data_IF_248269745565
#
_entry.id   IF_248269745565
#
_cell.length_a   1.000
_cell.length_b   1.000
_cell.length_c   1.000
_cell.angle_alpha   90.00
_cell.angle_beta   90.00
_cell.angle_gamma   90.00
#
_symmetry.space_group_name_H-M   'P 1'
#
loop_
_entity.id
_entity.type
_entity.pdbx_description
1 polymer ?
#
# COMPACT_ATOMS: atom_id res chain seq x y z
N UNK A 1 14.62 -23.33 -29.35
CA UNK A 1 13.44 -21.90 -29.48
C UNK A 1 14.84 -21.86 -31.12
N UNK A 2 14.87 -22.77 -32.50
CA UNK A 2 15.38 -22.02 -33.19
C UNK A 2 15.36 -21.36 -33.76
N UNK A 3 15.85 -20.37 -34.86
CA UNK A 3 15.62 -18.74 -35.72
C UNK A 3 14.59 -19.54 -36.78
N UNK A 4 14.46 -20.80 -37.43
CA UNK A 4 13.61 -21.00 -37.88
C UNK A 4 11.70 -21.11 -36.98
N UNK A 5 11.78 -21.48 -35.85
CA UNK A 5 10.98 -21.23 -35.32
C UNK A 5 9.98 -19.82 -35.08
N UNK A 6 10.95 -18.58 -34.67
CA UNK A 6 10.77 -17.28 -34.80
C UNK A 6 9.97 -16.58 -35.91
N UNK A 7 10.73 -17.15 -37.24
CA UNK A 7 9.65 -16.54 -38.27
C UNK A 7 8.53 -17.26 -38.56
N UNK A 8 7.78 -17.85 -37.52
CA UNK A 8 6.60 -18.68 -37.80
C UNK A 8 5.68 -18.19 -36.36
N UNK A 9 5.99 -16.91 -36.24
CA UNK A 9 5.40 -16.12 -35.09
C UNK A 9 4.38 -15.61 -36.09
N UNK A 10 2.61 -16.33 -36.06
CA UNK A 10 1.79 -15.83 -37.28
C UNK A 10 1.87 -14.31 -36.19
N UNK A 11 1.52 -13.51 -37.74
CA UNK A 11 1.09 -11.82 -37.39
C UNK A 11 0.03 -11.76 -36.86
N UNK A 12 -0.01 -10.76 -35.90
CA UNK A 12 -1.24 -10.31 -35.35
C UNK A 12 -1.90 -10.38 -36.17
N UNK A 13 -3.25 -10.38 -35.59
CA UNK A 13 -4.48 -10.33 -36.95
C UNK A 13 -4.36 -9.08 -36.73
N UNK A 14 -4.30 -8.69 -38.74
CA UNK A 14 -4.41 -7.09 -38.68
C UNK A 14 -5.59 -6.30 -38.66
N UNK A 15 -6.43 -6.67 -37.63
CA UNK A 15 -7.52 -5.85 -37.11
C UNK A 15 -7.84 -4.87 -36.32
N UNK A 16 -7.00 -4.83 -35.44
CA UNK A 16 -7.14 -3.71 -34.30
C UNK A 16 -5.83 -2.58 -34.83
N UNK A 17 -6.49 -1.45 -34.83
CA UNK A 17 -5.63 -0.50 -35.12
C UNK A 17 -4.62 0.11 -34.11
N UNK A 18 -3.43 0.41 -34.45
CA UNK A 18 -2.09 0.61 -33.71
C UNK A 18 -2.47 1.56 -32.23
N UNK A 19 -2.93 2.84 -32.69
CA UNK A 19 -3.62 3.76 -31.76
C UNK A 19 -4.82 2.65 -30.60
N UNK A 20 -5.51 1.92 -30.97
CA UNK A 20 -6.41 1.45 -30.38
C UNK A 20 -5.44 0.58 -28.90
N UNK A 21 -4.61 -0.24 -29.99
CA UNK A 21 -3.62 -0.87 -28.85
C UNK A 21 -2.79 0.27 -27.71
N UNK A 22 -2.24 1.43 -28.48
CA UNK A 22 -1.46 1.62 -27.42
C UNK A 22 -2.43 2.68 -26.21
N UNK A 23 -3.69 2.73 -26.86
CA UNK A 23 -4.54 3.57 -25.54
C UNK A 23 -5.02 2.37 -24.52
N UNK A 24 -5.13 1.18 -25.17
CA UNK A 24 -5.21 -0.34 -23.81
C UNK A 24 -3.91 -0.51 -23.19
N UNK A 25 -2.83 -0.07 -23.65
CA UNK A 25 -1.76 -0.34 -23.11
C UNK A 25 -1.45 0.45 -21.96
N UNK A 26 -1.43 1.94 -22.03
CA UNK A 26 -1.91 3.15 -21.19
C UNK A 26 -2.68 2.94 -20.36
N UNK A 27 -3.68 2.46 -20.52
CA UNK A 27 -5.12 2.02 -19.47
C UNK A 27 -4.75 0.93 -18.37
N UNK A 28 -4.38 -0.21 -19.23
CA UNK A 28 -3.41 -1.18 -18.41
C UNK A 28 -2.30 -0.98 -17.18
N UNK A 29 -1.11 -0.11 -17.87
CA UNK A 29 0.05 0.38 -17.04
C UNK A 29 -0.75 1.19 -16.12
N UNK A 30 -1.12 2.29 -16.26
CA UNK A 30 -1.58 3.35 -15.39
C UNK A 30 -2.70 2.52 -14.30
N UNK A 31 -3.37 1.43 -14.56
CA UNK A 31 -4.39 1.06 -13.66
C UNK A 31 -3.89 -0.25 -12.94
N UNK A 32 -2.60 -0.50 -13.43
CA UNK A 32 -1.27 -1.07 -12.49
C UNK A 32 -0.52 -0.28 -11.97
N UNK A 33 -0.05 0.81 -12.11
CA UNK A 33 0.54 1.69 -11.51
C UNK A 33 -0.32 2.28 -9.99
N UNK A 34 -1.54 2.88 -10.12
CA UNK A 34 -2.26 3.02 -9.37
C UNK A 34 -2.65 2.16 -8.27
N UNK A 35 -2.27 0.93 -8.49
CA UNK A 35 -2.89 0.02 -7.63
C UNK A 35 -1.53 -0.76 -6.97
N UNK A 36 -0.41 -0.42 -7.60
CA UNK A 36 0.96 -0.37 -6.88
C UNK A 36 0.97 0.56 -5.72
N UNK A 37 0.57 1.64 -6.06
CA UNK A 37 1.05 3.05 -5.38
C UNK A 37 0.33 2.92 -4.18
N UNK A 38 -1.06 2.25 -4.36
CA UNK A 38 -2.03 2.26 -3.64
C UNK A 38 -1.82 1.15 -2.61
N UNK A 39 -0.81 0.38 -2.69
CA UNK A 39 -0.29 -1.00 -1.90
C UNK A 39 -1.32 -2.54 -2.14
N UNK A 40 -1.72 -2.69 -3.14
CA UNK A 40 -2.67 -3.99 -3.61
C UNK A 40 -1.34 -4.99 -3.79
N UNK A 41 -2.01 -5.85 -3.41
CA UNK A 41 -1.32 -7.26 -3.69
C UNK A 41 -0.74 -7.41 -5.28
N UNK A 42 0.31 -7.65 -5.16
CA UNK A 42 1.08 -7.83 -6.83
C UNK A 42 0.06 -8.92 -7.67
N UNK A 43 0.25 -10.39 -7.53
CA UNK A 43 -0.75 -10.79 -7.93
C UNK A 43 -1.76 -10.02 -8.51
N UNK A 44 -2.15 -9.56 -7.78
CA UNK A 44 -4.13 -9.29 -8.44
C UNK A 44 -3.94 -7.66 -9.44
N UNK A 45 -2.34 -7.30 -9.33
CA UNK A 45 -2.65 -6.45 -10.15
C UNK A 45 -1.94 -6.97 -11.39
N UNK A 46 -1.27 -7.51 -11.72
CA UNK A 46 -0.99 -9.08 -12.49
C UNK A 46 -2.43 -9.28 -13.12
N UNK A 47 -2.85 -9.92 -12.67
CA UNK A 47 -4.42 -10.79 -12.98
C UNK A 47 -5.40 -9.19 -13.63
N UNK A 48 -5.04 -7.98 -13.17
CA UNK A 48 -6.14 -7.18 -13.45
C UNK A 48 -5.44 -6.46 -14.66
N UNK A 49 -4.66 -6.19 -14.65
CA UNK A 49 -3.93 -5.61 -15.99
C UNK A 49 -4.05 -6.69 -16.73
N UNK A 50 -3.94 -8.22 -16.83
CA UNK A 50 -4.31 -9.01 -18.21
C UNK A 50 -5.48 -9.32 -18.39
N UNK A 51 -6.11 -9.03 -17.70
CA UNK A 51 -7.97 -9.10 -17.83
C UNK A 51 -8.52 -7.86 -18.78
N UNK A 52 -7.57 -6.71 -18.43
CA UNK A 52 -8.07 -5.68 -18.71
C UNK A 52 -7.95 -5.51 -20.02
N UNK A 53 -6.79 -5.95 -20.69
CA UNK A 53 -6.07 -6.39 -22.08
C UNK A 53 -6.97 -7.40 -22.73
N UNK A 54 -7.23 -8.44 -22.24
CA UNK A 54 -7.75 -9.59 -22.56
C UNK A 54 -9.49 -9.06 -23.11
N UNK A 55 -10.03 -8.36 -22.56
CA UNK A 55 -11.02 -7.36 -22.33
C UNK A 55 -11.72 -7.02 -23.67
N UNK A 56 -10.21 -6.32 -23.98
CA UNK A 56 -10.19 -4.90 -25.23
C UNK A 56 -9.91 -6.01 -26.52
N UNK A 57 -9.56 -7.70 -26.46
CA UNK A 57 -9.20 -8.17 -27.20
C UNK A 57 -7.55 -8.51 -27.44
N UNK A 58 -7.01 -8.11 -26.64
CA UNK A 58 -5.20 -7.95 -26.99
C UNK A 58 -4.82 -9.27 -26.13
N UNK A 59 -4.52 -10.35 -26.81
CA UNK A 59 -4.02 -11.38 -26.30
C UNK A 59 -2.50 -11.09 -25.58
N UNK A 60 -1.99 -12.57 -25.72
CA UNK A 60 -0.56 -12.52 -25.37
C UNK A 60 0.11 -11.52 -24.81
N UNK A 61 -0.09 -11.46 -23.30
CA UNK A 61 0.18 -10.20 -22.66
C UNK A 61 0.72 -10.64 -21.39
N UNK A 62 2.16 -9.60 -21.16
CA UNK A 62 2.98 -10.64 -20.28
C UNK A 62 3.00 -9.43 -19.72
N UNK A 63 2.99 -9.53 -17.94
CA UNK A 63 3.03 -8.57 -16.91
C UNK A 63 3.92 -9.40 -16.17
N UNK A 64 4.97 -8.51 -14.97
CA UNK A 64 5.98 -9.03 -13.96
C UNK A 64 5.43 -7.73 -12.69
N UNK A 65 5.56 -7.67 -12.09
CA UNK A 65 4.77 -7.17 -10.59
C UNK A 65 5.81 -7.17 -9.66
N UNK A 66 6.87 -6.32 -9.40
CA UNK A 66 7.29 -6.13 -7.64
C UNK A 66 6.88 -5.49 -6.90
N UNK A 67 7.47 -5.10 -5.40
CA UNK A 67 7.34 -4.10 -4.74
C UNK A 67 7.53 -2.90 -5.20
N UNK A 68 8.12 -2.43 -6.65
CA UNK A 68 9.01 -1.30 -6.82
C UNK A 68 8.82 -1.13 -8.50
N UNK A 69 8.87 -2.32 -9.50
CA UNK A 69 8.84 -2.39 -10.60
C UNK A 69 7.52 -2.91 -11.04
N UNK A 70 6.29 -2.29 -12.39
CA UNK A 70 6.16 -3.18 -13.20
C UNK A 70 6.68 -3.56 -14.81
N UNK A 71 6.45 -4.41 -15.46
CA UNK A 71 6.93 -4.54 -16.30
C UNK A 71 5.34 -4.99 -17.08
N UNK A 72 5.15 -4.50 -17.93
CA UNK A 72 3.87 -4.58 -19.06
C UNK A 72 4.55 -5.16 -20.71
N UNK A 73 4.63 -6.01 -21.11
CA UNK A 73 4.61 -6.77 -22.53
C UNK A 73 3.66 -6.60 -23.66
N UNK A 74 3.09 -6.83 -24.50
CA UNK A 74 1.87 -7.20 -25.28
C UNK A 74 2.92 -7.71 -26.45
N UNK A 75 3.14 -8.72 -26.63
CA UNK A 75 4.21 -9.41 -27.54
C UNK A 75 3.90 -9.39 -28.68
N UNK A 76 2.20 -9.78 -29.05
CA UNK A 76 2.08 -9.49 -30.97
C UNK A 76 1.59 -8.17 -31.51
N UNK A 77 2.52 -7.01 -30.30
CA UNK A 77 2.64 -5.42 -30.79
C UNK A 77 3.99 -5.04 -30.40
N UNK A 78 4.89 -5.74 -30.33
CA UNK A 78 6.16 -5.44 -30.10
C UNK A 78 6.03 -4.33 -29.12
N UNK A 79 5.04 -3.69 -28.33
CA UNK A 79 5.36 -3.02 -26.94
C UNK A 79 5.65 -3.52 -25.93
N UNK A 80 6.12 -2.87 -25.05
CA UNK A 80 7.13 -3.27 -23.69
C UNK A 80 7.95 -2.22 -22.64
N UNK A 81 7.17 -1.79 -21.65
CA UNK A 81 7.60 -0.82 -20.84
C UNK A 81 7.57 -1.12 -19.35
N UNK A 82 8.62 -1.03 -18.67
CA UNK A 82 8.63 -0.76 -17.68
C UNK A 82 8.93 0.81 -16.53
N UNK A 83 8.06 0.43 -15.76
CA UNK A 83 7.41 1.81 -14.79
C UNK A 83 8.24 1.34 -13.36
N UNK A 84 8.95 2.18 -13.16
CA UNK A 84 9.80 2.21 -11.50
C UNK A 84 8.69 2.81 -10.20
N UNK A 85 8.24 2.37 -9.26
CA UNK A 85 7.37 3.15 -8.32
C UNK A 85 7.98 3.70 -7.41
N UNK A 86 8.28 4.89 -6.71
CA UNK A 86 9.24 5.26 -6.25
C UNK A 86 8.41 5.41 -4.52
N UNK A 87 7.22 5.86 -4.64
CA UNK A 87 6.05 6.30 -3.51
C UNK A 87 5.23 5.16 -3.66
N UNK A 88 4.79 4.18 -2.37
CA UNK A 88 3.15 3.79 -2.15
C UNK A 88 2.87 4.18 -0.55
N UNK A 89 1.27 4.60 -0.72
CA UNK A 89 0.68 4.63 0.07
C UNK A 89 -0.64 3.78 0.25
N UNK A 90 -1.17 3.71 1.50
CA UNK A 90 -2.20 2.31 1.46
C UNK A 90 -3.86 3.25 1.14
N UNK A 91 -4.11 3.23 0.04
CA UNK A 91 -5.22 4.03 -0.47
C UNK A 91 -6.13 2.99 -1.06
N UNK A 92 -6.73 2.35 -0.24
CA UNK A 92 -7.69 1.45 -0.69
C UNK A 92 -9.33 1.82 -1.33
N UNK A 93 -9.72 3.34 -1.74
CA UNK A 93 -10.37 3.65 -2.29
C UNK A 93 -9.92 3.78 -3.91
N UNK A 94 -8.60 4.30 -3.79
CA UNK A 94 -8.41 3.94 -5.55
C UNK A 94 -7.98 2.64 -6.04
N UNK A 95 -7.44 1.54 -5.24
CA UNK A 95 -7.90 0.12 -5.57
C UNK A 95 -9.10 -0.78 -5.77
N UNK A 96 -10.24 0.16 -5.05
CA UNK A 96 -11.67 -0.29 -5.38
C UNK A 96 -11.95 0.61 -6.02
N UNK A 97 -11.73 1.74 -6.82
CA UNK A 97 -12.05 2.34 -8.06
C UNK A 97 -11.57 1.86 -9.31
N UNK A 98 -10.52 1.46 -9.05
CA UNK A 98 -9.48 0.46 -10.13
C UNK A 98 -10.27 -0.83 -10.59
N UNK A 99 -10.79 -1.44 -9.41
CA UNK A 99 -10.95 -2.75 -9.33
C UNK A 99 -12.88 -2.68 -10.09
N UNK A 100 -13.73 -1.37 -9.84
CA UNK A 100 -14.70 -1.24 -10.86
C UNK A 100 -14.45 -1.26 -12.05
N UNK A 101 -13.40 0.31 -12.55
CA UNK A 101 -13.21 0.14 -13.42
C UNK A 101 -12.55 -1.00 -14.37
N UNK A 102 -12.30 -2.20 -13.76
CA UNK A 102 -11.68 -3.83 -14.79
C UNK A 102 -13.28 -4.17 -15.13
N UNK A 103 -14.09 -3.89 -13.73
CA UNK A 103 -15.31 -4.61 -13.75
C UNK A 103 -16.10 -3.79 -15.41
N UNK A 104 -16.05 -2.76 -14.77
CA UNK A 104 -16.77 -2.30 -16.37
C UNK A 104 -16.38 -2.01 -17.52
N UNK A 105 -14.97 -2.65 -17.76
CA UNK A 105 -14.14 -2.98 -18.89
C UNK A 105 -14.76 -4.44 -19.53
N UNK A 106 -15.16 -5.21 -18.46
CA UNK A 106 -15.39 -6.38 -18.54
C UNK A 106 -17.00 -6.47 -19.32
N UNK A 107 -17.80 -5.66 -18.80
CA UNK A 107 -18.65 -5.12 -19.65
C UNK A 107 -19.34 -4.34 -20.78
N UNK A 108 -18.10 -3.92 -21.79
CA UNK A 108 -18.02 -3.30 -22.72
C UNK A 108 -17.71 -2.03 -22.44
N UNK A 109 -17.21 -1.11 -21.59
CA UNK A 109 -17.02 0.16 -21.37
C UNK A 109 -15.67 0.86 -22.54
N UNK A 110 -16.14 1.48 -23.48
CA UNK A 110 -14.90 2.13 -24.43
C UNK A 110 -14.11 3.03 -23.91
N UNK A 111 -13.07 2.51 -25.01
CA UNK A 111 -11.27 2.64 -24.33
C UNK A 111 -11.18 4.47 -24.16
N UNK A 112 -11.94 5.38 -23.90
CA UNK A 112 -12.28 6.74 -24.05
C UNK A 112 -12.51 6.52 -22.94
N UNK A 113 -13.73 6.28 -22.28
CA UNK A 113 -14.18 6.40 -21.30
C UNK A 113 -13.30 5.90 -19.81
N UNK A 114 -12.86 5.01 -20.27
CA UNK A 114 -11.89 4.10 -19.31
C UNK A 114 -10.53 4.63 -19.04
N UNK A 115 -10.26 5.72 -20.21
CA UNK A 115 -8.60 6.46 -19.65
C UNK A 115 -9.68 7.74 -19.20
N UNK A 116 -10.01 8.45 -19.09
CA UNK A 116 -10.78 9.30 -18.41
C UNK A 116 -11.43 9.02 -17.29
N UNK A 117 -11.66 7.59 -16.76
CA UNK A 117 -11.47 6.99 -15.29
C UNK A 117 -10.36 7.03 -14.87
N UNK A 118 -9.66 6.68 -15.28
CA UNK A 118 -7.85 6.70 -14.70
C UNK A 118 -7.95 7.67 -14.29
N UNK A 119 -7.68 8.88 -15.65
CA UNK A 119 -7.22 10.01 -14.57
C UNK A 119 -8.12 10.99 -13.50
N UNK A 120 -9.49 10.36 -13.49
CA UNK A 120 -10.39 10.88 -12.31
C UNK A 120 -9.86 10.07 -11.26
N UNK A 121 -9.59 8.81 -11.23
CA UNK A 121 -8.67 7.78 -9.90
C UNK A 121 -7.61 8.28 -9.55
N UNK A 122 -7.12 8.88 -10.62
CA UNK A 122 -5.36 9.55 -9.70
C UNK A 122 -5.67 10.55 -9.50
N UNK A 123 -6.68 11.30 -9.24
CA UNK A 123 -6.80 12.87 -8.57
C UNK A 123 -7.57 12.02 -7.56
N UNK A 124 -7.96 11.59 -6.87
CA UNK A 124 -9.05 10.87 -5.94
C UNK A 124 -8.27 11.34 -4.67
N UNK A 125 -8.19 12.29 -4.02
CA UNK A 125 -8.30 12.71 -2.69
C UNK A 125 -7.71 11.74 -1.37
N UNK A 126 -6.99 11.94 -0.36
CA UNK A 126 -6.46 10.96 0.56
C UNK A 126 -8.08 11.82 1.53
N UNK A 127 -8.27 11.49 2.78
CA UNK A 127 -8.72 11.54 3.68
C UNK A 127 -8.21 13.15 3.96
N UNK A 128 -8.77 13.83 4.56
CA UNK A 128 -8.29 15.14 5.63
C UNK A 128 -7.39 14.67 6.97
N UNK A 129 -5.83 15.57 6.98
CA UNK A 129 -5.00 14.87 7.56
C UNK A 129 -5.47 14.76 9.24
N UNK A 130 -6.86 16.35 9.45
CA UNK A 130 -7.01 16.04 11.21
C UNK A 130 -8.01 15.14 11.33
N UNK A 131 -8.62 14.34 10.51
CA UNK A 131 -9.45 13.47 10.31
C UNK A 131 -8.76 11.82 10.48
N UNK A 132 -7.65 11.27 9.30
CA UNK A 132 -6.34 10.90 10.11
C UNK A 132 -5.92 11.07 11.37
N UNK A 133 -5.06 12.00 11.91
CA UNK A 133 -4.93 11.88 13.46
C UNK A 133 -5.90 11.65 14.31
N UNK A 134 -7.04 12.25 14.02
CA UNK A 134 -8.04 11.64 15.01
C UNK A 134 -8.53 9.79 14.62
N UNK A 135 -8.26 9.70 13.81
CA UNK A 135 -8.89 8.00 13.89
C UNK A 135 -7.66 7.26 14.21
N UNK A 136 -6.05 8.00 14.62
CA UNK A 136 -5.10 6.70 15.30
C UNK A 136 -5.58 7.16 16.99
N UNK A 137 -6.13 8.20 17.40
CA UNK A 137 -6.68 8.09 18.75
C UNK A 137 -7.98 7.21 18.90
N UNK A 138 -8.63 7.09 17.86
CA UNK A 138 -9.63 6.30 18.20
C UNK A 138 -9.66 4.82 18.45
N UNK A 139 -8.81 4.29 17.61
CA UNK A 139 -7.67 2.94 17.37
C UNK A 139 -6.87 2.60 18.26
N UNK A 140 -6.59 3.73 18.74
CA UNK A 140 -5.93 3.41 20.12
C UNK A 140 -6.90 3.26 21.30
N UNK A 141 -7.28 3.86 21.33
CA UNK A 141 -8.62 3.93 22.78
C UNK A 141 -9.42 2.29 22.35
N UNK A 142 -9.96 1.95 21.25
CA UNK A 142 -10.40 0.34 20.82
C UNK A 142 -9.30 -0.33 21.22
N UNK A 143 -7.55 -0.23 21.29
CA UNK A 143 -7.06 -1.67 21.71
C UNK A 143 -7.01 -1.26 22.93
N UNK A 144 -6.52 0.03 23.37
CA UNK A 144 -6.65 -0.27 24.86
C UNK A 144 -7.93 -0.57 25.78
N UNK A 145 -8.91 -0.70 25.29
CA UNK A 145 -10.24 -1.58 25.66
C UNK A 145 -9.98 -3.12 25.23
N UNK A 146 -9.34 -3.34 24.09
CA UNK A 146 -9.36 -4.72 23.65
C UNK A 146 -8.22 -5.35 24.51
N UNK A 147 -7.35 -4.50 25.05
CA UNK A 147 -6.08 -5.52 25.77
C UNK A 147 -6.32 -5.25 27.55
N UNK A 148 -7.70 -4.67 27.70
CA UNK A 148 -8.17 -4.71 29.22
C UNK A 148 -8.05 -3.78 30.18
N UNK A 149 -7.34 -2.81 29.50
CA UNK A 149 -6.54 -1.19 30.39
C UNK A 149 -8.14 -0.51 30.54
N UNK A 150 -7.80 0.04 31.84
CA UNK A 150 -8.81 0.67 32.61
C UNK A 150 -8.98 1.97 32.03
N UNK A 151 -10.27 2.76 31.95
CA UNK A 151 -10.92 3.89 31.69
C UNK A 151 -9.83 5.46 32.02
N UNK A 152 -9.59 5.25 33.14
CA UNK A 152 -8.55 6.19 33.65
C UNK A 152 -7.57 6.77 32.30
N UNK A 153 -7.33 5.55 31.51
CA UNK A 153 -5.88 5.69 30.68
C UNK A 153 -6.21 6.30 29.43
N UNK A 154 -7.68 6.02 29.31
CA UNK A 154 -8.11 6.74 27.59
C UNK A 154 -7.33 7.71 27.48
N UNK A 155 -7.63 9.25 28.51
CA UNK A 155 -6.76 10.01 27.44
C UNK A 155 -5.47 10.19 26.88
N UNK A 156 -4.82 9.57 27.46
CA UNK A 156 -3.34 9.35 27.07
C UNK A 156 -3.10 8.43 26.00
N UNK A 157 -3.90 6.98 26.33
CA UNK A 157 -3.69 6.39 24.77
C UNK A 157 -4.23 7.06 23.72
N UNK A 158 -5.28 8.03 23.84
CA UNK A 158 -5.88 8.67 23.04
C UNK A 158 -4.99 9.40 22.19
N UNK A 159 -4.48 10.76 23.39
CA UNK A 159 -3.25 11.40 23.03
C UNK A 159 -1.89 10.86 22.39
N UNK A 160 -1.74 9.94 22.84
CA UNK A 160 -0.41 9.06 22.44
C UNK A 160 -0.34 8.28 21.03
N UNK A 161 -1.77 7.85 20.72
CA UNK A 161 -2.20 7.27 19.39
C UNK A 161 -2.20 8.91 18.38
N UNK A 162 -3.11 9.63 18.48
CA UNK A 162 -2.65 11.21 17.72
C UNK A 162 -1.61 11.44 17.65
N UNK A 163 -0.36 11.56 18.51
CA UNK A 163 0.71 12.17 18.66
C UNK A 163 1.67 11.00 17.83
N UNK A 164 1.43 9.83 17.72
CA UNK A 164 2.22 8.52 17.01
C UNK A 164 1.42 9.33 15.37
N UNK A 165 0.21 9.55 14.73
CA UNK A 165 0.35 9.32 13.33
C UNK A 165 0.43 10.71 13.11
N UNK A 166 0.08 11.72 13.62
CA UNK A 166 0.70 12.99 14.05
C UNK A 166 1.84 12.93 13.60
N UNK A 167 3.43 12.38 14.28
CA UNK A 167 4.66 12.61 14.13
C UNK A 167 4.89 11.77 12.72
N UNK A 168 4.08 10.65 12.08
CA UNK A 168 4.79 10.07 11.38
C UNK A 168 4.02 10.58 10.10
N UNK A 169 3.01 11.09 9.91
CA UNK A 169 2.63 11.73 8.71
C UNK A 169 3.45 13.02 8.47
N UNK A 170 3.49 13.69 9.79
CA UNK A 170 4.87 14.99 9.66
C UNK A 170 5.52 14.64 9.09
N UNK A 171 6.57 13.74 9.41
CA UNK A 171 7.93 13.47 9.14
C UNK A 171 8.12 13.03 7.61
N UNK A 172 6.52 12.07 7.34
CA UNK A 172 6.66 11.50 5.82
C UNK A 172 6.65 12.51 4.69
N UNK A 173 6.33 13.80 5.29
CA UNK A 173 6.20 14.88 4.40
C UNK A 173 6.91 15.57 4.37
N UNK A 174 8.60 15.81 5.17
CA UNK A 174 9.43 16.19 5.17
C UNK A 174 10.70 15.59 4.61
N UNK A 175 10.59 14.32 5.26
CA UNK A 175 12.02 13.52 5.24
C UNK A 175 11.25 11.73 4.35
N UNK A 176 12.01 11.46 3.45
CA UNK A 176 11.96 10.26 2.69
C UNK A 176 12.60 8.91 3.31
N UNK A 177 12.72 9.17 4.66
CA UNK A 177 13.37 8.31 5.52
C UNK A 177 12.70 7.32 5.77
N UNK A 178 12.97 6.00 5.24
CA UNK A 178 11.73 5.15 6.05
C UNK A 178 12.18 4.75 7.35
N UNK A 179 11.20 4.12 8.13
CA UNK A 179 11.60 3.70 9.75
C UNK A 179 12.14 4.68 10.42
N UNK A 180 12.19 5.76 9.98
CA UNK A 180 12.98 6.58 11.19
C UNK A 180 11.04 7.25 11.73
N UNK A 181 10.07 7.40 11.24
CA UNK A 181 9.13 8.17 11.75
C UNK A 181 8.53 7.25 12.72
N UNK A 182 8.54 6.00 12.26
CA UNK A 182 7.69 5.41 13.23
C UNK A 182 8.74 5.16 14.90
N UNK A 183 9.94 5.06 14.36
CA UNK A 183 10.89 5.37 16.09
C UNK A 183 10.72 6.51 16.54
N UNK A 184 10.33 7.47 15.37
CA UNK A 184 10.24 9.07 16.26
C UNK A 184 8.61 9.23 17.37
N UNK A 185 8.28 8.82 16.40
CA UNK A 185 6.26 8.26 16.79
C UNK A 185 6.62 7.11 17.93
N UNK A 186 7.00 6.04 17.92
CA UNK A 186 6.79 5.39 19.06
C UNK A 186 7.84 5.67 19.82
N UNK A 187 9.07 6.54 20.13
CA UNK A 187 9.66 7.26 21.10
C UNK A 187 8.58 8.28 21.88
N UNK A 188 8.30 8.98 21.04
CA UNK A 188 7.40 9.89 21.46
C UNK A 188 6.32 9.69 22.68
N UNK A 189 5.59 8.43 21.73
CA UNK A 189 4.57 7.61 22.82
C UNK A 189 4.82 7.28 23.82
N UNK A 190 5.51 6.35 24.01
CA UNK A 190 6.47 6.42 25.15
C UNK A 190 6.65 7.50 26.18
N UNK A 191 7.61 8.08 25.48
CA UNK A 191 7.43 9.59 26.56
C UNK A 191 6.32 9.76 27.29
N UNK A 192 5.27 10.19 26.51
CA UNK A 192 4.21 10.86 26.80
C UNK A 192 3.69 10.03 28.31
N UNK A 193 3.13 8.56 27.96
CA UNK A 193 2.92 7.43 28.52
C UNK A 193 3.53 7.42 29.73
N UNK A 194 4.82 7.63 29.87
CA UNK A 194 5.39 7.32 31.76
C UNK A 194 5.32 8.53 31.81
N UNK A 195 5.28 10.07 31.08
CA UNK A 195 4.98 11.11 32.01
C UNK A 195 3.43 10.90 32.45
N UNK A 196 2.73 10.94 31.94
CA UNK A 196 1.33 10.38 32.33
C UNK A 196 1.17 9.13 33.66
N UNK A 197 1.74 8.23 33.57
CA UNK A 197 1.90 7.18 34.53
C UNK A 197 2.74 8.03 36.00
N UNK A 198 3.81 8.99 35.85
CA UNK A 198 4.77 9.05 36.93
C UNK A 198 4.24 10.36 37.44
N UNK A 199 2.96 11.16 36.79
CA UNK A 199 2.95 12.31 37.19
C UNK A 199 1.31 12.59 37.42
N UNK A 200 0.47 11.68 36.68
CA UNK A 200 -1.23 11.75 36.36
C UNK A 200 -1.86 10.46 37.34
N UNK A 201 -2.68 10.42 36.57
CA UNK A 201 -3.78 9.32 37.24
C UNK A 201 -3.38 7.88 36.43
N UNK A 202 -2.54 7.74 35.32
CA UNK A 202 -2.31 6.47 34.76
C UNK A 202 -2.05 5.67 35.20
N UNK A 203 -2.39 3.99 35.11
CA UNK A 203 -2.11 2.73 36.31
C UNK A 203 -1.46 1.54 35.36
N UNK A 204 -1.69 1.72 33.84
CA UNK A 204 -0.72 0.73 33.30
C UNK A 204 -0.03 0.85 32.05
N UNK A 205 1.04 1.50 32.28
CA UNK A 205 2.07 2.28 31.10
C UNK A 205 2.13 0.84 30.03
N UNK A 206 2.43 -0.57 30.25
CA UNK A 206 3.00 -1.33 29.33
C UNK A 206 1.37 -1.20 28.02
N UNK A 207 0.31 -1.36 28.93
CA UNK A 207 -1.10 -1.69 28.16
C UNK A 207 -1.36 0.17 27.15
N UNK A 208 -0.59 0.86 27.92
CA UNK A 208 -1.40 2.64 27.20
C UNK A 208 -0.19 2.55 26.47
N UNK A 209 1.16 1.61 26.48
CA UNK A 209 2.30 2.41 25.50
C UNK A 209 1.81 1.23 24.21
N UNK A 210 1.30 0.15 24.60
CA UNK A 210 1.20 -0.94 23.47
C UNK A 210 -0.13 -0.58 22.40
N UNK A 211 -1.52 -0.09 23.32
CA UNK A 211 -2.12 0.76 22.83
C UNK A 211 -2.26 1.81 21.66
N UNK A 212 -1.29 2.25 21.88
CA UNK A 212 -0.95 3.88 21.69
C UNK A 212 -0.32 3.32 20.22
N UNK A 213 0.73 2.56 20.68
CA UNK A 213 1.62 2.11 19.15
C UNK A 213 1.11 1.43 18.04
N UNK A 214 -0.29 1.01 18.50
CA UNK A 214 -1.20 -0.21 17.59
C UNK A 214 -1.65 0.86 15.77
N UNK A 215 -1.50 2.03 16.36
CA UNK A 215 -2.27 2.49 14.27
C UNK A 215 -0.53 2.78 13.75
N UNK A 216 0.53 2.30 14.24
CA UNK A 216 1.67 2.86 13.62
C UNK A 216 2.27 0.73 13.23
N UNK A 217 1.36 0.06 13.71
CA UNK A 217 1.76 -1.47 13.69
C UNK A 217 1.52 -1.48 11.94
N UNK A 218 2.35 -2.27 11.35
CA UNK A 218 2.60 -2.83 9.59
C UNK A 218 1.55 -3.98 9.50
N UNK A 219 0.17 -3.85 10.19
CA UNK A 219 -0.20 -5.13 10.50
C UNK A 219 -0.81 -5.44 8.36
N UNK A 220 -1.00 -4.59 7.67
CA UNK A 220 -1.57 -4.41 6.48
C UNK A 220 -0.04 -5.45 5.30
N UNK A 221 1.24 -4.65 5.96
CA UNK A 221 2.27 -5.55 4.71
C UNK A 221 2.38 -6.49 5.33
N UNK A 222 2.36 -7.13 6.59
CA UNK A 222 2.76 -8.51 7.11
C UNK A 222 1.59 -9.33 6.82
N UNK A 223 0.75 -9.17 6.78
CA UNK A 223 -0.92 -9.65 5.94
C UNK A 223 -0.55 -9.83 4.29
N UNK A 224 -0.45 -8.89 3.75
CA UNK A 224 0.31 -8.80 2.52
C UNK A 224 1.51 -10.30 1.99
N UNK A 225 2.26 -9.84 3.20
CA UNK A 225 3.80 -10.10 2.87
C UNK A 225 3.82 -12.31 2.59
N UNK A 226 2.41 -12.92 3.82
CA UNK A 226 2.30 -13.69 3.96
C UNK A 226 1.62 -14.27 2.97
N UNK A 227 0.61 -13.69 2.30
CA UNK A 227 -0.25 -14.11 1.13
C UNK A 227 0.62 -13.98 -0.14
N UNK A 228 0.94 -13.26 -0.31
CA UNK A 228 2.11 -13.31 -1.60
C UNK A 228 2.77 -14.11 -1.68
N UNK A 229 3.54 -14.73 -0.66
CA UNK A 229 4.13 -15.61 -0.32
C UNK A 229 3.77 -17.31 -0.65
N UNK A 230 2.36 -17.40 -0.21
CA UNK A 230 1.80 -18.29 0.02
C UNK A 230 1.14 -18.51 -1.71
N UNK A 231 0.91 -17.38 -2.68
CA UNK A 231 0.72 -17.23 -3.70
C UNK A 231 1.61 -17.60 -4.65
N UNK A 232 3.13 -17.44 -4.35
CA UNK A 232 4.33 -18.13 -5.00
C UNK A 232 4.77 -16.82 -5.31
N UNK A 233 4.44 -15.51 -4.72
CA UNK A 233 5.36 -14.04 -5.45
C UNK A 233 6.26 -14.00 -4.30
N UNK A 234 7.27 -14.86 -4.36
CA UNK A 234 8.17 -14.93 -3.03
C UNK A 234 8.68 -13.54 -3.31
N UNK A 235 9.40 -12.83 -4.03
CA UNK A 235 9.83 -11.71 -4.21
C UNK A 235 9.08 -10.66 -3.67
N UNK A 236 8.31 -10.31 -4.14
CA UNK A 236 7.03 -9.52 -3.38
C UNK A 236 6.80 -9.56 -2.05
N UNK A 237 6.80 -10.72 -1.75
CA UNK A 237 6.46 -11.29 -0.11
C UNK A 237 7.47 -11.14 1.09
N UNK A 238 8.85 -11.18 0.11
CA UNK A 238 10.08 -11.54 1.30
C UNK A 238 10.12 -10.01 1.29
N UNK A 239 10.35 -8.87 0.16
CA UNK A 239 10.32 -7.71 0.47
C UNK A 239 9.54 -7.03 1.35
N UNK A 240 7.94 -7.17 1.41
CA UNK A 240 7.12 -6.49 2.34
C UNK A 240 7.00 -7.21 3.83
N UNK A 241 7.64 -8.44 3.67
CA UNK A 241 7.67 -8.86 4.88
C UNK A 241 9.06 -8.48 5.79
N UNK A 242 10.11 -7.92 4.74
CA UNK A 242 11.50 -7.47 5.45
C UNK A 242 10.80 -5.52 6.02
N UNK A 243 10.58 -5.30 5.09
CA UNK A 243 9.90 -4.25 5.32
C UNK A 243 9.18 -3.88 6.56
N UNK A 244 8.33 -4.38 6.75
CA UNK A 244 7.28 -4.87 7.81
C UNK A 244 7.96 -5.33 9.41
N UNK A 245 9.57 -6.05 9.04
CA UNK A 245 10.09 -6.53 10.18
C UNK A 245 10.63 -5.41 10.73
N UNK A 246 11.58 -4.44 9.50
CA UNK A 246 12.26 -3.28 9.73
C UNK A 246 11.25 -2.03 10.49
N UNK A 247 9.76 -1.86 10.49
CA UNK A 247 8.93 -0.91 10.71
C UNK A 247 8.95 -1.48 12.11
N UNK A 248 8.46 -3.01 12.69
CA UNK A 248 8.46 -3.53 13.99
C UNK A 248 9.54 -3.09 14.73
N UNK A 249 10.91 -3.42 13.82
CA UNK A 249 12.18 -3.10 14.68
C UNK A 249 11.76 -1.94 15.32
N UNK A 250 11.79 -0.79 14.55
CA UNK A 250 11.76 0.74 14.80
C UNK A 250 10.74 0.97 15.55
N UNK A 251 9.45 0.56 15.61
CA UNK A 251 9.19 0.86 16.62
C UNK A 251 9.26 0.19 18.02
N UNK A 252 9.65 -0.62 17.92
CA UNK A 252 10.15 -1.41 19.43
C UNK A 252 12.03 -0.73 20.00
N UNK A 253 12.20 -0.21 19.34
CA UNK A 253 13.54 0.81 19.26
C UNK A 253 12.93 1.82 20.07
N UNK A 254 12.62 2.22 19.48
CA UNK A 254 11.89 4.10 19.82
C UNK A 254 11.27 3.68 21.24
N UNK A 255 10.58 2.91 21.79
CA UNK A 255 9.70 2.57 22.59
C UNK A 255 10.89 1.92 23.78
N UNK A 256 11.81 0.64 23.64
CA UNK A 256 12.70 0.49 24.75
C UNK A 256 14.16 1.10 24.62
N UNK A 257 14.40 2.49 23.87
CA UNK A 257 15.25 3.83 24.64
C UNK A 257 14.60 4.52 25.80
N UNK A 258 13.09 4.29 25.72
CA UNK A 258 12.60 5.44 26.83
C UNK A 258 12.71 4.24 28.09
N UNK A 259 12.71 3.22 27.63
CA UNK A 259 12.78 1.81 29.03
C UNK A 259 13.87 1.37 29.30
N UNK A 260 14.98 2.16 28.84
CA UNK A 260 16.15 1.79 29.07
C UNK A 260 16.81 3.23 30.27
N UNK A 261 16.00 4.37 29.86
CA UNK A 261 16.23 6.04 30.59
C UNK A 261 15.22 6.38 31.84
N UNK A 262 14.07 5.20 32.19
CA UNK A 262 13.50 5.49 33.67
C UNK A 262 13.28 3.88 33.87
#
# INVERSE_FOLDING_TARGET
MTVEELETVDKPDDSLDEDFVRKVFYVCLNSGKILLESGAETYRIEDTMIRMAGNYGIGNVQVFVTTTVIILSMNDYALSQTIRIDERANNLQKVVNINDLSRRITKGLPIRDAIDSIENIHETKMFPFWLIVFTGGMVAIMFLLLFGGVAGDIPVAAAGGMAGVLITESIQRYTKIKFFNEFFAAFFIAVISVLYVDYGPGTELETIIIAAVMPLVPGVLITNAIREMIRGHLMAGTMKGAEASLTAIAIGAGVGLVFMAV
#
